data_IF_440338636835
#
_entry.id   IF_440338636835
#
_cell.length_a   1.000
_cell.length_b   1.000
_cell.length_c   1.000
_cell.angle_alpha   90.00
_cell.angle_beta   90.00
_cell.angle_gamma   90.00
#
_symmetry.space_group_name_H-M   'P 1'
#
loop_
_entity.id
_entity.type
_entity.pdbx_description
1 polymer ?
#
# COMPACT_ATOMS: atom_id res chain seq x y z
N UNK A 1 -3.04 -7.71 3.98
CA UNK A 1 -2.59 -9.33 3.69
C UNK A 1 -2.33 -9.75 1.78
N UNK A 2 -1.29 -11.04 1.69
CA UNK A 2 -1.79 -11.64 0.91
C UNK A 2 -2.84 -11.53 -0.30
N UNK A 3 -2.35 -11.46 -1.62
CA UNK A 3 -3.84 -11.45 -2.45
C UNK A 3 -5.10 -10.53 -2.95
N UNK A 4 -4.64 -9.43 -1.94
CA UNK A 4 -5.49 -8.48 -1.84
C UNK A 4 -5.20 -7.36 -2.47
N UNK A 5 -4.35 -6.98 -3.65
CA UNK A 5 -3.72 -6.25 -4.73
C UNK A 5 -2.88 -5.17 -3.94
N UNK A 6 -2.15 -5.30 -3.24
CA UNK A 6 -0.59 -4.63 -2.62
C UNK A 6 0.12 -3.74 -3.82
N UNK A 7 0.68 -4.98 -4.15
CA UNK A 7 1.70 -4.58 -5.45
C UNK A 7 1.22 -3.98 -6.32
N UNK A 8 0.38 -4.05 -7.09
CA UNK A 8 -0.76 -3.55 -8.14
C UNK A 8 -1.02 -2.44 -7.86
N UNK A 9 -1.65 -1.96 -6.41
CA UNK A 9 -2.31 -0.42 -5.89
C UNK A 9 -0.85 0.20 -5.59
N UNK A 10 0.31 -0.28 -5.61
CA UNK A 10 1.22 0.71 -5.15
C UNK A 10 1.77 1.11 -6.89
N UNK A 11 1.10 -0.12 -8.20
CA UNK A 11 1.79 0.83 -9.25
C UNK A 11 0.98 1.48 -10.00
N UNK A 12 -0.03 1.13 -9.78
CA UNK A 12 -1.29 2.42 -9.81
C UNK A 12 -1.14 3.75 -8.96
N UNK A 13 -1.08 4.09 -8.09
CA UNK A 13 -0.81 4.89 -7.17
C UNK A 13 0.80 5.58 -7.85
N UNK A 14 1.41 5.13 -8.34
CA UNK A 14 3.27 5.18 -8.90
C UNK A 14 2.64 6.02 -10.25
N UNK A 15 1.87 5.15 -11.36
CA UNK A 15 1.29 5.76 -12.16
C UNK A 15 0.41 7.07 -12.20
N UNK A 16 -0.38 7.21 -11.26
CA UNK A 16 -1.15 8.50 -11.05
C UNK A 16 -0.21 9.76 -11.08
N UNK A 17 0.55 9.65 -9.73
CA UNK A 17 1.75 10.58 -9.29
C UNK A 17 2.31 10.68 -10.39
N UNK A 18 2.90 10.04 -11.18
CA UNK A 18 3.95 10.41 -12.38
C UNK A 18 3.30 11.19 -13.12
N UNK A 19 1.74 10.60 -13.68
CA UNK A 19 1.19 11.54 -14.30
C UNK A 19 0.29 12.88 -13.81
N UNK A 20 0.73 13.29 -12.66
CA UNK A 20 0.58 14.45 -12.40
C UNK A 20 2.46 15.33 -12.14
N UNK A 21 3.19 14.52 -12.83
CA UNK A 21 4.77 15.51 -13.11
C UNK A 21 5.43 15.02 -11.73
N UNK A 22 5.05 13.96 -10.73
CA UNK A 22 6.23 13.86 -9.93
C UNK A 22 7.03 13.07 -9.64
N UNK A 23 8.12 12.67 -9.43
CA UNK A 23 9.13 11.53 -9.50
C UNK A 23 8.88 10.62 -8.42
N UNK A 24 9.17 9.53 -8.80
CA UNK A 24 8.65 7.96 -8.10
C UNK A 24 9.99 7.09 -8.04
N UNK A 25 9.78 6.78 -6.57
CA UNK A 25 10.96 5.73 -6.37
C UNK A 25 10.25 4.77 -5.45
N UNK A 26 10.46 3.40 -6.11
CA UNK A 26 9.92 2.33 -5.77
C UNK A 26 10.37 1.58 -4.81
N UNK A 27 10.40 0.74 -3.77
CA UNK A 27 11.26 0.09 -2.58
C UNK A 27 10.34 -1.44 -2.47
N UNK A 28 10.86 -2.57 -3.21
CA UNK A 28 10.42 -3.81 -3.46
C UNK A 28 10.67 -4.74 -1.63
N UNK A 29 9.91 -4.50 -0.70
CA UNK A 29 10.40 -4.97 0.77
C UNK A 29 9.47 -5.82 0.97
N UNK A 30 8.69 -6.49 0.17
CA UNK A 30 7.88 -7.86 -0.08
C UNK A 30 9.02 -8.89 -0.16
N UNK A 31 10.13 -9.25 0.34
CA UNK A 31 11.33 -10.06 0.12
C UNK A 31 11.09 -11.23 0.66
N UNK A 32 9.98 -11.91 1.34
CA UNK A 32 9.68 -12.95 1.27
C UNK A 32 8.97 -13.73 0.21
N UNK A 33 8.72 -12.96 -0.82
CA UNK A 33 8.03 -13.60 -2.39
C UNK A 33 8.88 -12.71 -3.32
N UNK A 34 9.66 -13.84 -3.89
CA UNK A 34 10.26 -13.47 -4.81
C UNK A 34 9.94 -12.94 -5.97
N UNK A 35 8.23 -13.50 -6.32
CA UNK A 35 7.87 -13.18 -7.33
C UNK A 35 6.98 -11.81 -7.20
N UNK A 36 6.77 -11.20 -6.00
CA UNK A 36 6.39 -9.77 -5.61
C UNK A 36 7.36 -9.00 -5.84
N UNK A 37 8.64 -9.11 -5.20
CA UNK A 37 9.68 -8.88 -6.29
C UNK A 37 9.62 -8.30 -7.46
N UNK A 38 9.66 -9.65 -8.21
CA UNK A 38 9.04 -9.24 -9.94
C UNK A 38 8.62 -8.74 -10.41
N UNK A 39 7.54 -8.73 -10.15
CA UNK A 39 5.97 -7.89 -10.21
C UNK A 39 6.15 -6.47 -10.42
N UNK A 40 6.64 -5.98 -8.99
CA UNK A 40 7.15 -4.30 -8.50
C UNK A 40 8.29 -4.50 -9.75
N UNK A 41 9.23 -4.99 -9.64
CA UNK A 41 10.45 -5.06 -11.07
C UNK A 41 9.76 -4.28 -12.23
N UNK A 42 8.81 -5.54 -12.59
CA UNK A 42 8.37 -5.01 -14.43
C UNK A 42 7.46 -4.00 -14.46
N UNK A 43 6.20 -3.24 -13.06
CA UNK A 43 5.80 -2.25 -13.20
C UNK A 43 6.59 -1.20 -13.18
N UNK A 44 8.00 -1.00 -12.67
CA UNK A 44 8.85 -0.44 -12.43
C UNK A 44 9.74 0.05 -13.58
N UNK A 45 9.73 -0.83 -14.51
CA UNK A 45 10.07 -0.74 -15.81
C UNK A 45 9.21 -0.24 -16.97
N UNK A 46 8.06 -0.54 -16.67
CA UNK A 46 6.97 0.01 -17.59
C UNK A 46 6.61 1.73 -17.43
N UNK A 47 6.57 1.81 -15.59
CA UNK A 47 6.31 2.65 -15.39
C UNK A 47 7.78 4.07 -15.49
N UNK A 48 8.75 3.62 -15.81
CA UNK A 48 10.27 4.38 -15.69
C UNK A 48 10.54 4.57 -14.29
N UNK A 49 10.04 3.98 -13.53
CA UNK A 49 10.35 4.07 -12.03
C UNK A 49 11.74 3.58 -11.56
N UNK A 50 12.62 4.38 -10.81
CA UNK A 50 13.54 4.12 -10.21
C UNK A 50 13.32 2.61 -8.95
N UNK A 51 13.66 1.94 -8.51
CA UNK A 51 13.43 0.88 -8.17
C UNK A 51 14.55 -0.08 -7.17
N UNK A 52 14.72 0.25 -5.96
CA UNK A 52 15.63 -0.65 -5.19
C UNK A 52 14.82 -1.64 -4.63
N UNK A 53 15.55 -2.99 -4.45
CA UNK A 53 15.31 -4.34 -4.53
C UNK A 53 16.55 -5.46 -4.11
N UNK A 54 16.17 -5.89 -3.13
CA UNK A 54 17.23 -7.47 -3.05
C UNK A 54 17.40 -8.82 -2.91
N UNK A 55 17.94 -9.32 -3.07
CA UNK A 55 17.33 -11.20 -2.83
C UNK A 55 16.31 -10.79 -2.21
N UNK A 56 15.88 -12.56 -2.70
CA UNK A 56 14.47 -13.25 -1.51
C UNK A 56 14.82 -13.29 -0.67
N UNK A 57 14.39 -13.31 0.64
CA UNK A 57 14.60 -13.65 2.01
C UNK A 57 15.35 -12.65 2.33
N UNK A 58 16.09 -11.43 2.19
CA UNK A 58 16.66 -10.21 2.76
C UNK A 58 15.83 -9.25 3.78
N UNK A 59 16.65 -8.50 4.36
CA UNK A 59 15.60 -7.76 5.45
C UNK A 59 14.89 -6.77 4.65
N UNK A 60 13.40 -6.63 5.16
CA UNK A 60 12.69 -5.38 4.08
C UNK A 60 12.83 -4.06 4.76
N UNK A 61 14.06 -4.07 6.10
CA UNK A 61 13.73 -2.49 6.55
C UNK A 61 15.11 -2.11 6.21
N UNK A 62 16.14 -3.14 5.30
CA UNK A 62 17.37 -2.64 4.65
C UNK A 62 16.49 -2.33 3.77
N UNK A 63 16.10 -2.89 2.89
CA UNK A 63 15.66 -1.92 1.71
C UNK A 63 14.41 -1.07 1.56
N UNK A 64 13.62 -0.96 2.46
CA UNK A 64 13.39 0.44 2.64
C UNK A 64 14.06 1.40 2.94
N UNK A 65 15.39 1.04 3.75
CA UNK A 65 16.00 2.32 3.91
C UNK A 65 17.47 2.27 2.91
N UNK A 66 17.84 2.15 1.88
CA UNK A 66 17.81 1.91 0.67
C UNK A 66 17.35 2.99 -0.35
N UNK A 67 15.78 2.65 -0.39
CA UNK A 67 15.02 3.39 -1.12
C UNK A 67 14.60 4.50 -0.72
N UNK A 68 14.26 5.20 0.76
CA UNK A 68 14.69 6.31 1.45
C UNK A 68 16.04 7.25 1.41
N UNK A 69 17.05 6.10 1.23
CA UNK A 69 18.16 7.40 0.93
C UNK A 69 18.29 7.35 -1.07
N UNK A 70 18.07 6.35 -1.90
CA UNK A 70 17.87 6.73 -3.21
C UNK A 70 16.54 8.01 -3.28
N UNK A 71 15.74 7.69 -2.89
CA UNK A 71 14.91 8.76 -2.77
C UNK A 71 15.39 10.33 -2.67
N UNK A 72 16.08 10.32 -1.70
CA UNK A 72 16.51 11.86 -1.24
C UNK A 72 17.86 12.06 -2.32
N UNK A 73 18.91 11.04 -2.57
CA UNK A 73 19.84 11.08 -3.30
C UNK A 73 19.36 11.47 -4.51
N UNK A 74 18.30 11.33 -4.96
CA UNK A 74 17.70 11.46 -6.44
C UNK A 74 17.06 12.71 -7.12
N UNK A 75 16.31 13.40 -5.47
CA UNK A 75 15.31 14.47 -5.64
C UNK A 75 13.85 14.07 -5.49
N UNK A 76 13.71 12.16 -5.76
CA UNK A 76 12.31 12.09 -5.66
C UNK A 76 11.49 12.76 -4.83
N UNK A 77 9.80 13.31 -5.31
CA UNK A 77 9.09 13.92 -4.67
C UNK A 77 8.13 12.62 -4.11
N UNK A 78 8.57 11.34 -4.31
CA UNK A 78 7.49 10.30 -3.48
C UNK A 78 8.33 8.77 -3.26
N UNK A 79 7.98 8.53 -2.46
CA UNK A 79 9.04 6.98 -2.09
C UNK A 79 7.54 5.86 -1.87
N UNK A 80 7.76 4.94 -2.32
CA UNK A 80 6.43 3.73 -2.17
C UNK A 80 7.41 2.94 -1.87
N UNK A 81 7.31 1.85 -0.62
CA UNK A 81 7.43 1.04 0.10
C UNK A 81 6.71 0.09 -0.27
N UNK A 82 6.61 -1.57 -0.57
CA UNK A 82 5.72 -2.74 -0.85
C UNK A 82 6.42 -3.15 0.64
N UNK A 83 5.81 -4.28 1.23
CA UNK A 83 5.67 -4.89 2.33
C UNK A 83 4.69 -6.16 2.22
N UNK A 84 5.72 -7.24 2.82
CA UNK A 84 5.02 -8.56 2.83
C UNK A 84 3.46 -8.44 3.64
N UNK A 85 2.83 -9.29 3.25
CA UNK A 85 1.36 -9.71 3.88
C UNK A 85 0.72 -10.66 4.34
N UNK A 86 1.62 -11.42 5.01
CA UNK A 86 1.39 -12.75 5.57
C UNK A 86 1.00 -12.18 7.10
N UNK A 87 -0.29 -12.85 7.43
CA UNK A 87 -0.85 -13.09 8.56
C UNK A 87 -0.96 -14.06 9.60
N UNK A 88 -0.05 -14.81 9.06
CA UNK A 88 0.20 -16.49 9.54
C UNK A 88 0.83 -16.23 11.01
N UNK A 89 1.57 -15.08 11.05
CA UNK A 89 2.52 -14.65 12.77
C UNK A 89 1.67 -13.37 12.31
N UNK A 90 0.70 -12.49 13.31
CA UNK A 90 0.53 -11.02 13.05
C UNK A 90 1.98 -10.96 14.05
N UNK A 91 2.13 -11.29 14.75
CA UNK A 91 3.28 -10.50 15.49
C UNK A 91 4.50 -10.04 14.98
N UNK A 92 4.82 -11.40 14.35
CA UNK A 92 6.21 -10.88 13.64
C UNK A 92 5.82 -10.31 12.00
N UNK A 93 4.49 -9.69 11.44
CA UNK A 93 4.75 -8.91 10.63
C UNK A 93 4.43 -7.21 11.55
N UNK A 94 3.84 -7.36 12.57
CA UNK A 94 3.91 -6.21 13.04
C UNK A 94 5.03 -5.68 13.51
N UNK A 95 6.00 -6.54 13.96
CA UNK A 95 7.10 -5.98 14.11
C UNK A 95 8.29 -5.77 13.44
N UNK A 96 8.24 -6.48 12.09
CA UNK A 96 8.77 -6.35 10.52
C UNK A 96 8.31 -4.70 10.33
N UNK A 97 7.19 -4.58 10.19
CA UNK A 97 6.60 -2.91 9.89
C UNK A 97 7.05 -1.86 10.69
N UNK A 98 7.05 -2.17 12.28
CA UNK A 98 7.98 -1.22 13.32
C UNK A 98 8.85 -1.03 12.76
N UNK A 99 10.10 -1.88 12.52
CA UNK A 99 11.47 -2.55 11.94
C UNK A 99 11.40 -1.29 10.79
N UNK A 100 10.87 -1.67 9.79
CA UNK A 100 10.81 -0.70 8.41
C UNK A 100 10.28 0.89 8.95
N UNK A 101 9.40 0.88 9.59
CA UNK A 101 8.62 2.58 9.99
C UNK A 101 10.33 3.20 10.75
N UNK A 102 11.05 2.51 11.95
CA UNK A 102 11.94 3.01 12.79
C UNK A 102 13.63 3.49 11.73
N UNK A 103 13.61 2.57 10.83
CA UNK A 103 14.52 2.27 9.89
C UNK A 103 14.30 3.54 8.55
N UNK A 104 13.30 3.93 7.92
CA UNK A 104 13.25 5.01 7.11
C UNK A 104 13.41 6.44 7.61
N UNK A 105 12.54 6.44 9.14
CA UNK A 105 13.17 7.40 9.75
C UNK A 105 14.42 8.13 10.49
N UNK A 106 15.35 7.38 10.00
CA UNK A 106 17.15 7.51 10.09
C UNK A 106 17.73 8.28 8.76
N UNK A 107 16.63 8.32 7.75
CA UNK A 107 16.71 8.73 6.65
C UNK A 107 15.78 10.21 6.25
N UNK A 108 14.61 9.96 7.05
CA UNK A 108 13.68 10.77 7.05
C UNK A 108 12.95 10.91 8.07
N UNK A 109 12.94 11.90 8.82
CA UNK A 109 12.66 11.72 10.67
C UNK A 109 10.81 12.02 10.20
N UNK A 110 10.40 12.49 9.21
CA UNK A 110 9.05 12.34 9.41
C UNK A 110 8.26 11.64 8.52
N UNK A 111 9.29 10.23 8.12
CA UNK A 111 8.78 9.15 7.46
C UNK A 111 8.08 8.17 8.37
N UNK A 112 6.72 7.26 8.33
CA UNK A 112 6.17 7.49 7.09
C UNK A 112 5.24 8.55 7.29
N UNK A 113 4.72 9.53 5.71
CA UNK A 113 4.12 10.10 5.95
C UNK A 113 2.65 9.90 5.34
N UNK A 114 2.47 8.22 5.03
CA UNK A 114 1.32 7.67 4.88
C UNK A 114 2.06 6.36 4.93
N UNK A 115 0.75 5.56 5.87
CA UNK A 115 0.81 4.22 5.69
C UNK A 115 -0.63 3.61 5.31
N UNK A 116 -0.56 3.14 3.79
CA UNK A 116 -1.49 2.69 3.51
C UNK A 116 -2.09 1.16 3.81
N UNK A 117 -3.36 0.60 3.98
CA UNK A 117 -3.88 -0.39 4.40
C UNK A 117 -4.39 -0.67 3.07
N UNK A 118 -4.02 -1.76 2.60
CA UNK A 118 -4.51 -2.20 1.30
C UNK A 118 -5.86 -3.34 1.52
N UNK A 119 -6.86 -3.36 1.23
CA UNK A 119 -8.20 -3.95 1.89
C UNK A 119 -8.59 -4.49 0.30
N UNK A 120 -9.46 -5.69 0.28
CA UNK A 120 -10.10 -6.44 -0.59
C UNK A 120 -11.52 -5.68 -0.24
N UNK A 121 -12.22 -5.50 -1.21
CA UNK A 121 -13.91 -5.19 -0.92
C UNK A 121 -14.55 -6.53 -0.12
N UNK A 122 -14.01 -7.60 -0.35
CA UNK A 122 -14.60 -8.57 -0.05
C UNK A 122 -14.72 -8.84 1.12
N UNK A 123 -13.75 -8.29 1.76
CA UNK A 123 -13.13 -8.14 3.21
C UNK A 123 -13.85 -8.04 4.28
N UNK A 124 -15.13 -8.62 5.19
CA UNK A 124 -16.06 -8.79 5.95
C UNK A 124 -15.43 -8.11 7.26
N UNK A 125 -15.49 -8.43 8.71
CA UNK A 125 -15.41 -8.33 9.67
C UNK A 125 -14.19 -8.39 10.28
N UNK A 126 -13.39 -9.30 9.04
CA UNK A 126 -11.85 -9.83 9.19
C UNK A 126 -11.09 -8.61 9.06
N UNK A 127 -11.69 -7.47 8.09
CA UNK A 127 -10.90 -6.41 7.79
C UNK A 127 -10.76 -5.38 8.95
N UNK A 128 -11.51 -5.34 9.86
CA UNK A 128 -11.71 -4.37 11.21
C UNK A 128 -10.70 -4.90 12.10
N UNK A 129 -10.27 -5.99 12.00
CA UNK A 129 -9.35 -6.42 13.36
C UNK A 129 -8.03 -6.69 12.72
N UNK A 130 -7.70 -6.99 11.12
CA UNK A 130 -6.73 -6.25 10.59
C UNK A 130 -6.37 -4.66 10.58
N UNK A 131 -7.47 -4.19 10.62
CA UNK A 131 -7.11 -2.43 10.20
C UNK A 131 -6.24 -2.06 11.83
N UNK A 132 -7.48 -2.79 13.38
CA UNK A 132 -6.29 -2.27 14.01
C UNK A 132 -4.99 -2.61 14.23
N UNK A 133 -4.86 -4.42 14.07
CA UNK A 133 -3.49 -4.76 14.59
C UNK A 133 -2.16 -4.16 13.47
N UNK A 134 -2.87 -3.18 11.71
CA UNK A 134 -1.67 -3.17 11.21
C UNK A 134 -1.59 -1.37 11.85
N UNK A 135 -2.70 -0.75 12.10
CA UNK A 135 -2.58 0.76 12.88
C UNK A 135 -1.87 0.69 13.94
N UNK A 136 -1.58 -0.55 15.37
CA UNK A 136 -1.13 -0.56 16.20
C UNK A 136 0.41 -0.96 15.57
N UNK A 137 0.91 -0.89 14.62
CA UNK A 137 1.97 -0.90 13.73
C UNK A 137 2.56 0.06 13.18
N UNK A 138 2.00 0.81 12.34
CA UNK A 138 2.48 1.61 10.89
C UNK A 138 1.76 3.11 11.38
N UNK A 139 0.81 3.00 12.30
CA UNK A 139 -0.19 4.46 12.47
C UNK A 139 -1.08 4.66 11.20
N UNK A 140 -2.10 3.36 11.03
CA UNK A 140 -2.40 3.61 9.71
C UNK A 140 -3.36 5.10 9.39
N UNK A 141 -2.60 5.83 8.13
CA UNK A 141 -3.39 7.18 7.74
C UNK A 141 -4.35 6.86 6.37
N UNK A 142 -4.46 5.98 5.76
CA UNK A 142 -5.68 5.75 5.22
C UNK A 142 -5.45 4.44 4.17
N UNK A 143 -6.96 3.70 3.70
CA UNK A 143 -7.65 2.45 3.26
C UNK A 143 -7.43 2.75 1.25
N UNK A 144 -6.53 1.71 1.14
CA UNK A 144 -7.10 1.65 -0.24
C UNK A 144 -8.23 0.15 -0.25
N UNK A 145 -9.15 0.33 -1.12
CA UNK A 145 -10.25 -1.07 -1.41
C UNK A 145 -9.53 -0.93 -2.81
N UNK A 146 -9.21 -2.16 -2.90
CA UNK A 146 -9.22 -3.14 -4.51
C UNK A 146 -10.53 -3.74 -4.50
N UNK A 147 -10.92 -4.17 -6.27
CA UNK A 147 -11.20 -4.88 -6.54
C UNK A 147 -12.98 -4.37 -6.24
N UNK A 148 -13.12 -3.43 -6.34
CA UNK A 148 -14.73 -2.99 -6.37
C UNK A 148 -15.58 -3.34 -7.40
N UNK A 149 -15.07 -3.38 -8.47
CA UNK A 149 -15.56 -4.11 -9.95
C UNK A 149 -16.23 -5.79 -9.60
N UNK A 150 -15.73 -6.09 -8.99
CA UNK A 150 -15.72 -8.18 -8.83
C UNK A 150 -17.34 -7.80 -7.90
N UNK A 151 -18.00 -7.35 -6.94
CA UNK A 151 -18.92 -7.56 -6.23
C UNK A 151 -18.94 -6.57 -4.86
N UNK A 152 -20.21 -5.85 -5.25
CA UNK A 152 -20.58 -5.05 -3.63
C UNK A 152 -20.54 -5.56 -2.36
N UNK A 153 -19.93 -5.64 -1.98
CA UNK A 153 -19.68 -5.55 -0.35
C UNK A 153 -18.68 -4.72 0.58
N UNK A 154 -18.92 -3.32 -0.08
CA UNK A 154 -17.81 -2.22 0.52
C UNK A 154 -17.50 -1.81 1.82
N UNK A 155 -19.52 -2.60 2.31
CA UNK A 155 -19.60 -2.11 4.21
C UNK A 155 -18.46 -1.86 4.93
N UNK A 156 -17.47 -2.46 4.61
CA UNK A 156 -16.57 -2.91 5.73
C UNK A 156 -15.97 -1.34 6.28
N UNK A 157 -15.62 -0.63 5.36
CA UNK A 157 -15.00 0.74 5.30
C UNK A 157 -16.04 1.49 6.42
N UNK A 158 -17.52 1.15 6.16
CA UNK A 158 -17.98 2.07 7.39
C UNK A 158 -17.83 2.10 8.67
N UNK A 159 -17.63 0.58 8.87
CA UNK A 159 -17.10 0.21 10.22
C UNK A 159 -15.67 0.62 10.37
N UNK A 160 -14.66 0.64 9.59
CA UNK A 160 -13.90 1.00 9.89
C UNK A 160 -13.52 2.38 10.42
N UNK A 161 -14.04 3.27 9.53
CA UNK A 161 -13.96 4.45 9.49
C UNK A 161 -14.47 5.02 10.84
N UNK A 162 -15.82 4.57 10.99
CA UNK A 162 -17.05 4.85 12.80
C UNK A 162 -15.58 4.50 13.46
N UNK A 163 -15.26 3.13 13.51
CA UNK A 163 -14.50 2.72 15.23
C UNK A 163 -12.99 3.47 15.09
N UNK A 164 -12.43 3.74 14.01
CA UNK A 164 -11.13 3.69 14.07
C UNK A 164 -11.31 5.69 13.24
N UNK A 165 -12.10 6.22 12.64
CA UNK A 165 -11.97 7.36 11.97
C UNK A 165 -10.63 7.06 10.62
N UNK A 166 -10.15 5.99 10.17
CA UNK A 166 -9.23 6.04 8.87
C UNK A 166 -10.04 5.92 7.84
N UNK A 167 -9.56 7.30 6.78
CA UNK A 167 -9.99 7.43 5.66
C UNK A 167 -10.11 6.33 4.91
N UNK A 168 -11.06 6.16 3.42
CA UNK A 168 -10.75 5.67 2.29
C UNK A 168 -9.97 6.63 1.62
N UNK A 169 -8.99 6.09 0.83
CA UNK A 169 -8.79 7.32 -0.33
C UNK A 169 -7.88 7.32 -1.65
N UNK A 170 -8.42 6.03 -1.99
CA UNK A 170 -8.19 5.17 -3.06
C UNK A 170 -9.24 3.84 -3.67
N UNK A 171 -9.83 3.48 -4.88
CA UNK A 171 -10.77 2.70 -5.26
C UNK A 171 -10.20 2.17 -6.34
N UNK A 172 -9.61 1.10 -6.43
CA UNK A 172 -9.29 -0.17 -7.52
C UNK A 172 -10.72 -0.47 -8.28
N UNK A 173 -10.70 0.24 -9.58
CA UNK A 173 -12.46 -0.46 -9.94
C UNK A 173 -11.81 -1.04 -11.45
N UNK A 174 -10.50 -1.57 -11.20
CA UNK A 174 -10.17 -2.84 -12.39
C UNK A 174 -9.14 -3.04 -12.13
N UNK A 175 -8.47 -3.77 -13.44
CA UNK A 175 -6.98 -4.42 -13.39
C UNK A 175 -5.90 -3.69 -14.11
N UNK A 176 -6.83 -2.28 -15.00
CA UNK A 176 -5.73 -1.55 -15.79
C UNK A 176 -5.05 -0.79 -14.82
N UNK A 177 -3.88 -0.77 -15.66
CA UNK A 177 -2.99 0.50 -14.69
C UNK A 177 -3.34 1.60 -14.14
N UNK A 178 -4.57 2.12 -14.97
CA UNK A 178 -5.16 3.12 -14.85
C UNK A 178 -6.72 3.54 -13.80
N UNK A 179 -6.99 2.24 -13.50
CA UNK A 179 -8.46 1.80 -12.84
C UNK A 179 -8.17 2.00 -11.63
N UNK A 180 -7.43 3.13 -11.05
CA UNK A 180 -7.81 3.52 -9.48
C UNK A 180 -7.95 5.65 -9.55
N UNK A 181 -8.98 5.22 -8.51
CA UNK A 181 -9.45 6.52 -8.43
C UNK A 181 -9.45 7.19 -6.74
N UNK A 182 -9.39 8.50 -6.67
CA UNK A 182 -9.25 9.05 -5.35
C UNK A 182 -10.83 8.44 -4.97
N UNK A 183 -10.92 8.48 -3.74
CA UNK A 183 -12.40 8.19 -3.14
C UNK A 183 -13.02 9.63 -2.99
N UNK A 184 -14.35 8.67 -3.58
CA UNK A 184 -15.83 9.55 -3.14
C UNK A 184 -16.96 9.24 -2.27
N UNK A 185 -16.93 9.77 -1.44
CA UNK A 185 -17.83 9.18 -0.95
C UNK A 185 -19.48 9.42 -0.85
N UNK A 186 -19.71 10.21 -2.15
CA UNK A 186 -21.34 10.27 -2.54
C UNK A 186 -21.17 9.41 -3.28
N UNK A 187 -20.59 9.42 -4.58
CA UNK A 187 -20.54 8.61 -5.50
C UNK A 187 -20.79 6.94 -4.77
N UNK A 188 -19.96 6.35 -3.83
CA UNK A 188 -19.94 5.16 -3.23
C UNK A 188 -20.85 5.18 -2.82
N UNK A 189 -21.80 5.33 -1.82
CA UNK A 189 -22.95 5.47 -1.09
C UNK A 189 -24.06 5.51 -2.37
N UNK A 190 -23.85 6.07 -3.10
CA UNK A 190 -24.87 5.94 -4.74
C UNK A 190 -25.21 4.53 -5.32
N UNK A 191 -23.17 4.52 -5.34
CA UNK A 191 -23.09 2.78 -5.82
C UNK A 191 -23.59 1.88 -5.07
N UNK A 192 -23.70 1.75 -3.47
CA UNK A 192 -24.01 0.94 -2.85
C UNK A 192 -25.47 0.82 -3.03
N UNK A 193 -26.12 1.81 -2.75
CA UNK A 193 -27.83 1.54 -2.82
C UNK A 193 -28.52 1.65 -4.47
N UNK A 194 -27.82 2.01 -5.43
CA UNK A 194 -28.15 1.75 -7.14
C UNK A 194 -28.68 0.23 -7.23
N UNK A 195 -29.96 -0.08 -7.19
CA UNK A 195 -30.59 -1.44 -7.25
C UNK A 195 -30.01 -1.57 -9.23
#
# INVERSE_FOLDING_TARGET
VNGVGKTTSIAKIANLLQKNGHKVVLAAGDTFRAAAVEQLTMWSQRLGCEIVRKESGADPAAVAFEGCQKAVDTNADYIIIDTAGRLQTQKNLMDELNKIRRVMQKVIPEAPHESLLVMDATTGQNGLSQARSFSAAVECTGLVLAKLDGTARGGVVVAIRQDMGIPVKYIGVGEQIDDLELFDADGFVDALFAQ
#
